data_IF_798757087407
#
_entry.id   IF_798757087407
#
_cell.length_a   1.000
_cell.length_b   1.000
_cell.length_c   1.000
_cell.angle_alpha   90.00
_cell.angle_beta   90.00
_cell.angle_gamma   90.00
#
_symmetry.space_group_name_H-M   'P 1'
#
loop_
_entity.id
_entity.type
_entity.pdbx_description
1 polymer ?
#
# COMPACT_ATOMS: atom_id res chain seq x y z
N UNK A 1 -57.18 10.68 -36.62
CA UNK A 1 -55.67 11.33 -35.56
C UNK A 1 -56.13 11.44 -33.77
N UNK A 2 -55.75 10.44 -32.70
CA UNK A 2 -55.36 11.09 -31.83
C UNK A 2 -53.88 11.27 -31.87
N UNK A 3 -53.14 12.46 -30.99
CA UNK A 3 -51.92 12.31 -30.13
C UNK A 3 -52.17 11.68 -28.97
N UNK A 4 -50.53 10.65 -28.80
CA UNK A 4 -50.41 10.32 -27.01
C UNK A 4 -49.05 11.05 -26.84
N UNK A 5 -48.72 11.55 -26.09
CA UNK A 5 -47.88 12.10 -25.56
C UNK A 5 -47.03 11.12 -24.55
N UNK A 6 -45.64 11.59 -24.21
CA UNK A 6 -44.69 10.11 -24.11
C UNK A 6 -44.73 10.10 -22.45
N UNK A 7 -44.15 9.11 -22.09
CA UNK A 7 -43.33 8.43 -20.82
C UNK A 7 -42.02 7.86 -20.64
N UNK A 8 -41.46 9.07 -19.84
CA UNK A 8 -40.02 9.10 -19.94
C UNK A 8 -39.63 7.50 -19.10
N UNK A 9 -38.76 6.32 -19.71
CA UNK A 9 -38.18 5.38 -18.84
C UNK A 9 -36.84 6.31 -18.13
N UNK A 10 -37.03 5.98 -17.07
CA UNK A 10 -35.69 6.73 -16.13
C UNK A 10 -34.88 5.89 -16.16
N UNK A 11 -33.58 5.94 -16.60
CA UNK A 11 -32.91 4.93 -16.94
C UNK A 11 -31.93 4.95 -15.25
N UNK A 12 -32.71 3.67 -14.36
CA UNK A 12 -32.03 4.00 -13.12
C UNK A 12 -30.36 2.95 -13.86
N UNK A 13 -29.40 3.43 -13.66
CA UNK A 13 -28.14 3.25 -13.96
C UNK A 13 -27.65 2.96 -12.33
N UNK A 14 -27.35 2.18 -11.77
CA UNK A 14 -26.40 1.83 -10.85
C UNK A 14 -25.14 2.72 -10.78
N UNK A 15 -24.62 4.04 -9.89
CA UNK A 15 -23.60 4.47 -9.86
C UNK A 15 -22.54 3.48 -9.90
N UNK A 16 -21.60 3.19 -11.35
CA UNK A 16 -20.56 2.77 -11.32
C UNK A 16 -19.54 3.09 -10.74
N UNK A 17 -19.09 2.66 -9.41
CA UNK A 17 -17.79 3.38 -8.85
C UNK A 17 -16.30 3.34 -9.67
N UNK A 18 -15.90 4.75 -9.85
CA UNK A 18 -14.91 4.99 -10.82
C UNK A 18 -13.73 4.36 -10.20
N UNK A 19 -13.38 2.75 -10.65
CA UNK A 19 -12.23 2.59 -10.20
C UNK A 19 -10.94 3.48 -10.62
N UNK A 20 -10.65 4.12 -9.46
CA UNK A 20 -9.26 4.68 -9.33
C UNK A 20 -7.69 4.48 -9.97
N UNK A 21 -7.74 4.80 -10.63
CA UNK A 21 -6.26 4.34 -11.64
C UNK A 21 -5.27 4.44 -11.05
N UNK A 22 -4.75 3.88 -9.60
CA UNK A 22 -3.30 3.76 -9.35
C UNK A 22 -2.21 3.75 -9.93
N UNK A 23 -1.59 4.50 -10.72
CA UNK A 23 -0.72 4.46 -11.61
C UNK A 23 0.76 4.88 -10.93
N UNK A 24 0.84 5.22 -9.70
CA UNK A 24 2.11 5.66 -9.06
C UNK A 24 2.72 4.57 -8.13
N UNK A 25 3.85 4.01 -7.71
CA UNK A 25 4.31 3.45 -6.43
C UNK A 25 4.07 3.80 -5.10
N UNK A 26 3.36 5.13 -4.85
CA UNK A 26 3.24 5.67 -4.21
C UNK A 26 1.78 5.46 -3.64
N UNK A 27 0.91 5.29 -4.57
CA UNK A 27 -0.63 4.99 -4.98
C UNK A 27 -1.08 3.30 -4.14
N UNK A 28 0.01 2.83 -4.50
CA UNK A 28 -0.14 0.97 -3.95
C UNK A 28 0.19 1.29 -2.55
N UNK A 29 1.05 2.26 -1.55
CA UNK A 29 0.45 1.90 -0.49
C UNK A 29 -0.26 2.75 0.36
N UNK A 30 -0.60 3.60 0.01
CA UNK A 30 -1.84 4.37 0.36
C UNK A 30 -2.82 2.89 0.15
N UNK A 31 -3.20 2.52 -0.82
CA UNK A 31 -4.21 1.56 -1.41
C UNK A 31 -4.16 -0.10 -0.18
N UNK A 32 -2.68 -0.31 -0.10
CA UNK A 32 -2.89 -1.03 1.05
C UNK A 32 -3.26 -0.67 2.20
N UNK A 33 -2.20 0.33 2.58
CA UNK A 33 -2.70 0.92 4.33
C UNK A 33 -4.40 1.48 4.45
N UNK A 34 -4.63 2.18 3.19
CA UNK A 34 -6.67 1.47 3.45
C UNK A 34 -7.10 0.39 3.66
N UNK A 35 -6.49 -0.47 2.94
CA UNK A 35 -7.31 -1.76 3.41
C UNK A 35 -7.26 -2.54 3.86
N UNK A 36 -5.69 -2.05 4.57
CA UNK A 36 -5.74 -3.20 6.26
C UNK A 36 -6.50 -1.82 7.21
N UNK A 37 -6.33 -0.83 7.38
CA UNK A 37 -7.29 -0.16 8.10
C UNK A 37 -8.87 -0.28 8.29
N UNK A 38 -9.64 -0.09 6.81
CA UNK A 38 -10.43 0.18 6.64
C UNK A 38 -11.31 -1.36 6.52
N UNK A 39 -10.77 -2.63 5.64
CA UNK A 39 -11.11 -4.27 5.21
C UNK A 39 -10.90 -4.63 6.67
N UNK A 40 -9.56 -5.43 7.19
CA UNK A 40 -9.14 -5.80 8.10
C UNK A 40 -9.11 -5.24 9.68
N UNK A 41 -9.62 -4.10 9.75
CA UNK A 41 -9.38 -3.24 10.92
C UNK A 41 -8.34 -3.91 11.62
N UNK A 42 -6.92 -3.56 11.07
CA UNK A 42 -5.97 -3.51 11.67
C UNK A 42 -5.26 -2.19 11.83
N UNK A 43 -4.39 -1.79 12.58
CA UNK A 43 -3.17 -1.04 12.87
C UNK A 43 -2.00 -1.17 12.00
N UNK A 44 -1.39 -0.14 11.74
CA UNK A 44 -0.03 -0.80 10.94
C UNK A 44 0.96 -1.56 12.03
N UNK A 45 0.73 -1.04 12.95
CA UNK A 45 1.67 -1.79 13.88
C UNK A 45 1.36 -3.77 13.94
N UNK A 46 0.01 -3.78 13.85
CA UNK A 46 -0.56 -4.99 13.70
C UNK A 46 -0.32 -5.64 13.12
N UNK A 47 -0.57 -4.86 11.32
CA UNK A 47 -0.07 -5.91 10.15
C UNK A 47 1.39 -5.82 10.12
N UNK A 48 2.68 -4.90 10.42
CA UNK A 48 3.85 -4.90 10.79
C UNK A 48 3.98 -6.08 11.41
N UNK A 49 3.44 -6.59 12.84
CA UNK A 49 3.70 -7.73 13.68
C UNK A 49 3.16 -9.28 12.90
N UNK A 50 2.03 -8.80 12.10
CA UNK A 50 1.58 -10.24 11.35
C UNK A 50 2.79 -10.31 10.02
N UNK A 51 3.36 -9.61 9.66
CA UNK A 51 4.13 -9.86 8.35
C UNK A 51 5.61 -10.23 9.03
N UNK A 52 6.15 -9.51 10.04
CA UNK A 52 7.10 -10.23 10.43
C UNK A 52 6.95 -11.57 11.37
N UNK A 53 6.27 -11.84 11.66
CA UNK A 53 5.59 -13.32 12.32
C UNK A 53 5.26 -14.00 11.16
N UNK A 54 4.88 -13.39 10.17
CA UNK A 54 4.30 -14.55 8.94
C UNK A 54 5.94 -15.34 8.37
N UNK A 55 5.98 -16.57 9.31
CA UNK A 55 6.63 -17.52 8.08
C UNK A 55 8.21 -17.78 8.16
N UNK A 56 8.89 -18.68 8.74
CA UNK A 56 10.23 -18.65 9.02
C UNK A 56 10.85 -18.72 7.90
N UNK A 57 10.31 -19.11 6.86
CA UNK A 57 10.40 -19.27 5.49
C UNK A 57 10.17 -18.46 4.23
N UNK A 58 9.81 -17.00 4.95
CA UNK A 58 10.05 -15.57 3.90
C UNK A 58 11.34 -14.74 4.60
N UNK A 59 11.25 -14.96 5.45
CA UNK A 59 12.39 -13.97 6.07
C UNK A 59 14.05 -14.62 6.01
N UNK A 60 13.54 -15.92 6.10
CA UNK A 60 14.90 -16.86 5.76
C UNK A 60 15.63 -16.87 4.36
N UNK A 61 14.83 -16.41 3.29
CA UNK A 61 15.14 -16.18 1.75
C UNK A 61 16.91 -16.43 1.86
N UNK A 62 17.98 -17.21 0.81
CA UNK A 62 19.30 -16.53 0.78
C UNK A 62 19.48 -15.20 0.38
N UNK A 63 17.89 -14.67 -0.61
CA UNK A 63 18.33 -13.64 -1.21
C UNK A 63 18.55 -12.36 -0.15
N UNK A 64 17.03 -12.85 0.72
CA UNK A 64 16.60 -11.52 1.19
C UNK A 64 17.74 -11.49 2.74
N UNK A 65 18.97 -12.60 3.02
CA UNK A 65 19.94 -12.34 3.95
C UNK A 65 21.21 -11.78 3.28
N UNK A 66 21.25 -12.13 2.05
CA UNK A 66 22.57 -11.31 1.38
C UNK A 66 22.31 -9.86 0.58
N UNK A 67 21.04 -9.36 0.92
CA UNK A 67 20.44 -8.15 0.49
C UNK A 67 20.87 -7.54 1.62
N UNK A 68 20.06 -7.58 2.94
CA UNK A 68 20.45 -7.18 4.27
C UNK A 68 21.89 -7.07 4.58
N UNK A 69 22.63 -8.14 4.33
CA UNK A 69 24.35 -8.22 4.86
C UNK A 69 24.87 -7.18 3.91
N UNK A 70 24.53 -7.36 2.17
CA UNK A 70 24.89 -6.29 1.87
C UNK A 70 24.59 -4.43 2.23
N UNK A 71 23.84 -4.40 2.76
CA UNK A 71 22.93 -3.21 3.13
C UNK A 71 23.83 -2.81 4.56
N UNK A 72 24.10 -4.30 5.55
CA UNK A 72 24.49 -3.47 6.63
C UNK A 72 26.38 -3.11 6.62
N UNK A 73 26.76 -4.00 5.31
CA UNK A 73 27.87 -3.11 5.31
C UNK A 73 28.28 -2.22 4.20
N UNK A 74 26.99 -1.70 3.70
CA UNK A 74 27.38 -0.10 3.14
C UNK A 74 27.78 -0.20 1.64
N UNK A 75 27.22 -1.17 1.71
CA UNK A 75 27.54 -1.94 -0.32
C UNK A 75 26.32 -1.18 -0.73
N UNK A 76 25.16 -0.70 -0.60
CA UNK A 76 23.91 -0.03 -1.25
C UNK A 76 24.24 1.36 -1.52
N UNK A 77 23.24 1.60 -2.14
CA UNK A 77 23.33 3.28 -2.78
C UNK A 77 23.14 4.20 -1.69
N UNK A 78 22.06 3.59 -0.66
CA UNK A 78 21.42 4.05 0.84
C UNK A 78 22.44 3.36 1.90
N UNK A 79 22.93 4.10 2.72
CA UNK A 79 23.70 3.42 3.56
C UNK A 79 23.30 3.82 4.69
N UNK A 80 22.97 2.59 5.88
CA UNK A 80 22.50 2.54 7.11
C UNK A 80 22.73 3.88 8.04
N UNK A 81 23.89 4.57 7.98
CA UNK A 81 23.90 5.43 8.52
C UNK A 81 23.52 6.63 8.17
N UNK A 82 22.88 6.80 6.58
CA UNK A 82 22.28 7.88 6.03
C UNK A 82 20.78 7.60 6.43
N UNK A 83 20.55 6.83 6.77
CA UNK A 83 18.99 6.54 7.04
C UNK A 83 19.30 6.96 8.57
N UNK A 84 19.45 6.58 9.88
CA UNK A 84 20.48 7.23 11.05
C UNK A 84 19.94 8.87 10.92
N UNK A 85 21.05 8.66 9.78
CA UNK A 85 21.16 10.38 9.69
C UNK A 85 19.82 11.02 9.33
N UNK A 86 19.12 10.80 8.68
CA UNK A 86 17.74 11.13 8.26
C UNK A 86 17.27 11.45 9.56
N UNK A 87 16.92 10.26 10.07
CA UNK A 87 15.99 10.15 11.29
C UNK A 87 16.46 11.38 12.25
N UNK A 88 17.65 11.30 12.54
CA UNK A 88 18.56 12.49 13.14
C UNK A 88 18.20 14.03 13.28
N UNK A 89 17.69 14.27 11.59
CA UNK A 89 17.17 15.19 11.14
C UNK A 89 16.13 15.89 10.71
N UNK A 90 14.96 14.69 10.77
CA UNK A 90 13.84 14.98 10.54
C UNK A 90 13.21 14.92 11.74
N UNK A 91 11.95 16.23 11.90
CA UNK A 91 11.39 16.26 13.49
C UNK A 91 10.15 15.10 13.77
N UNK A 92 9.72 14.07 12.32
CA UNK A 92 9.22 13.13 12.90
C UNK A 92 9.87 11.76 12.65
N UNK A 93 11.42 11.55 13.23
CA UNK A 93 12.15 10.75 13.08
C UNK A 93 11.84 9.51 11.83
#
# INVERSE_FOLDING_TARGET
TPHFTGAHAASDTPPRSAKRRYTREADKLDMILDFIHDEMGWTLGDFLYAVFNFGDGIHRAPKHASSVSSFLQGGMKRKPSEIIDLWMRHPDG
#
